data_IF_794772197847
#
_entry.id   IF_794772197847
#
_cell.length_a   1.000
_cell.length_b   1.000
_cell.length_c   1.000
_cell.angle_alpha   90.00
_cell.angle_beta   90.00
_cell.angle_gamma   90.00
#
_symmetry.space_group_name_H-M   'P 1'
#
loop_
_entity.id
_entity.type
_entity.pdbx_description
1 polymer ?
#
# COMPACT_ATOMS: atom_id res chain seq x y z
N UNK A 1 56.48 13.56 15.71
CA UNK A 1 55.00 14.17 15.09
C UNK A 1 54.06 13.24 15.28
N UNK A 2 52.73 13.25 16.35
CA UNK A 2 51.86 12.23 16.37
C UNK A 2 51.12 12.92 15.33
N UNK A 3 50.48 11.56 14.40
CA UNK A 3 49.40 11.46 13.42
C UNK A 3 48.06 11.14 13.98
N UNK A 4 47.45 12.60 13.48
CA UNK A 4 45.67 12.38 13.61
C UNK A 4 45.40 11.10 13.74
N UNK A 5 44.89 10.52 13.89
CA UNK A 5 43.85 9.28 13.14
C UNK A 5 42.33 9.83 12.81
N UNK A 6 42.11 10.06 11.71
CA UNK A 6 40.77 10.42 11.34
C UNK A 6 39.25 9.40 11.55
N UNK A 7 38.62 9.50 12.19
CA UNK A 7 37.11 8.57 12.60
C UNK A 7 36.73 9.30 11.86
N UNK A 8 36.50 8.69 10.42
CA UNK A 8 35.52 8.77 9.98
C UNK A 8 34.23 8.25 10.47
N UNK A 9 33.32 9.37 11.34
CA UNK A 9 32.26 8.69 11.35
C UNK A 9 31.39 8.50 10.37
N UNK A 10 31.05 7.48 9.66
CA UNK A 10 30.20 7.06 8.89
C UNK A 10 29.01 6.84 9.43
N UNK A 11 28.21 7.83 9.74
CA UNK A 11 26.35 8.10 10.04
C UNK A 11 25.64 7.47 9.02
N UNK A 12 25.59 5.93 8.90
CA UNK A 12 24.54 5.19 8.41
C UNK A 12 22.88 5.06 8.92
N UNK A 13 22.93 6.45 8.59
CA UNK A 13 21.20 6.81 8.88
C UNK A 13 20.35 5.48 7.72
N UNK A 14 20.65 4.07 7.85
CA UNK A 14 19.86 3.59 7.60
C UNK A 14 18.27 3.36 8.30
N UNK A 15 17.75 4.24 7.83
CA UNK A 15 16.06 4.76 7.70
C UNK A 15 15.77 3.46 7.79
N UNK A 16 15.38 2.49 8.46
CA UNK A 16 14.53 1.14 8.01
C UNK A 16 12.83 1.94 7.72
N UNK A 17 12.72 1.46 6.28
CA UNK A 17 11.43 1.84 5.45
C UNK A 17 10.96 0.47 6.35
N UNK A 18 9.96 0.16 7.08
CA UNK A 18 8.95 -0.87 7.77
C UNK A 18 7.70 -0.76 6.61
N UNK A 19 8.90 -1.74 5.03
CA UNK A 19 7.63 -2.14 4.75
C UNK A 19 6.46 -2.74 5.22
N UNK A 20 5.11 -2.16 4.53
CA UNK A 20 3.75 -2.72 5.16
C UNK A 20 4.17 -4.00 4.31
N UNK A 21 3.88 -5.07 5.56
CA UNK A 21 3.12 -6.71 5.24
C UNK A 21 1.56 -6.13 4.38
N UNK A 22 1.79 -6.06 2.86
CA UNK A 22 0.19 -6.39 3.02
C UNK A 22 -0.28 -7.63 2.12
N UNK A 23 -0.54 -8.34 3.05
CA UNK A 23 -1.17 -9.94 3.29
C UNK A 23 -2.59 -9.43 3.54
N UNK A 24 -3.19 -11.08 2.99
CA UNK A 24 -4.65 -11.29 3.02
C UNK A 24 -5.18 -10.68 1.69
N UNK A 25 -6.10 -10.06 1.77
CA UNK A 25 -7.53 -10.15 0.94
C UNK A 25 -7.96 -8.43 1.12
N UNK A 26 -8.50 -7.86 0.02
CA UNK A 26 -9.42 -7.02 0.34
C UNK A 26 -10.78 -7.09 -0.30
N UNK A 27 -11.69 -7.08 0.74
CA UNK A 27 -13.15 -7.44 0.09
C UNK A 27 -13.52 -6.18 -0.04
N UNK A 28 -14.04 -5.98 -1.62
CA UNK A 28 -14.90 -4.84 -1.65
C UNK A 28 -16.24 -4.93 -1.88
N UNK A 29 -17.10 -3.76 -1.69
CA UNK A 29 -18.56 -4.31 -1.61
C UNK A 29 -18.85 -3.88 -3.12
N UNK A 30 -19.51 -4.26 -3.83
CA UNK A 30 -19.71 -4.30 -4.92
C UNK A 30 -18.63 -4.94 -6.55
N UNK A 31 -17.67 -5.79 -6.37
CA UNK A 31 -16.71 -6.04 -6.89
C UNK A 31 -17.05 -7.35 -7.19
N UNK A 32 -17.62 -7.91 -6.41
CA UNK A 32 -17.89 -9.70 -6.40
C UNK A 32 -17.21 -10.90 -5.91
N UNK A 33 -15.82 -10.39 -6.15
CA UNK A 33 -14.45 -11.26 -5.38
C UNK A 33 -13.98 -10.39 -4.65
N UNK A 34 -12.73 -11.04 -3.96
CA UNK A 34 -11.99 -10.01 -2.97
C UNK A 34 -10.68 -10.19 -4.05
N UNK A 35 -10.24 -8.86 -3.25
CA UNK A 35 -8.90 -8.42 -4.19
C UNK A 35 -7.71 -9.13 -3.37
N UNK A 36 -6.93 -9.52 -3.91
CA UNK A 36 -5.15 -10.51 -3.49
C UNK A 36 -4.52 -9.40 -2.87
N UNK A 37 -4.53 -9.29 -1.79
CA UNK A 37 -3.30 -7.90 -1.12
C UNK A 37 -2.23 -8.02 -1.93
N UNK A 38 -1.79 -9.23 -2.38
CA UNK A 38 -0.32 -9.34 -2.69
C UNK A 38 -0.56 -8.81 -4.61
N UNK A 39 -1.30 -8.25 -5.21
CA UNK A 39 -1.59 -7.57 -6.47
C UNK A 39 -1.64 -6.35 -5.94
N UNK A 40 -2.64 -6.08 -5.21
CA UNK A 40 -2.21 -4.46 -4.41
C UNK A 40 -1.07 -4.58 -4.07
N UNK A 41 -0.16 -5.19 -3.19
CA UNK A 41 1.31 -4.79 -3.04
C UNK A 41 2.15 -4.71 -4.05
N UNK A 42 1.88 -5.27 -5.21
CA UNK A 42 2.76 -5.30 -6.30
C UNK A 42 2.34 -3.94 -7.39
N UNK A 43 1.02 -3.43 -6.87
CA UNK A 43 0.76 -2.37 -7.73
C UNK A 43 1.25 -0.84 -6.77
N UNK A 44 1.13 -1.05 -5.16
CA UNK A 44 2.14 -0.25 -4.72
C UNK A 44 3.61 0.06 -4.74
N UNK A 45 3.95 -1.13 -5.02
CA UNK A 45 5.64 -1.52 -5.17
C UNK A 45 5.65 -0.63 -6.30
N UNK A 46 5.13 -0.89 -7.65
CA UNK A 46 5.21 -0.60 -8.60
C UNK A 46 5.45 1.77 -8.93
N UNK A 47 4.51 2.11 -7.68
CA UNK A 47 5.00 3.43 -7.45
C UNK A 47 6.69 4.00 -7.61
N UNK A 48 6.78 4.70 -8.40
CA UNK A 48 8.38 5.02 -8.35
C UNK A 48 8.07 6.58 -7.65
N UNK A 49 8.51 6.66 -6.58
CA UNK A 49 8.93 7.50 -5.82
C UNK A 49 10.42 7.97 -6.04
N UNK A 50 10.30 9.11 -6.95
CA UNK A 50 11.92 9.90 -7.19
C UNK A 50 11.61 10.83 -5.90
N UNK A 51 12.56 11.11 -5.30
CA UNK A 51 12.90 12.14 -3.96
C UNK A 51 13.04 13.27 -4.92
N UNK A 52 13.25 13.41 -6.01
CA UNK A 52 13.97 14.92 -6.58
C UNK A 52 12.63 15.65 -6.94
N UNK A 53 11.42 14.91 -7.48
CA UNK A 53 10.24 15.44 -8.10
C UNK A 53 9.57 15.71 -7.06
N UNK A 54 9.09 17.42 -7.39
CA UNK A 54 7.74 18.10 -6.29
C UNK A 54 6.62 16.92 -6.39
N UNK A 55 6.29 17.13 -7.51
CA UNK A 55 4.46 16.56 -8.53
C UNK A 55 4.52 15.05 -8.24
N UNK A 56 5.34 14.62 -7.46
CA UNK A 56 5.34 12.90 -7.13
C UNK A 56 3.34 12.39 -6.52
N UNK A 57 2.77 13.24 -6.00
CA UNK A 57 2.06 12.62 -5.24
C UNK A 57 0.61 13.44 -5.86
N UNK A 58 -0.70 13.22 -5.35
CA UNK A 58 -1.70 13.34 -6.47
C UNK A 58 -2.42 14.50 -5.41
N UNK A 59 -2.48 14.37 -4.46
CA UNK A 59 -2.97 14.87 -3.02
C UNK A 59 -2.60 14.72 -1.63
N UNK A 60 -3.06 15.76 -0.64
CA UNK A 60 -2.99 15.66 0.50
C UNK A 60 -4.27 15.42 1.47
N UNK A 61 -3.98 14.59 2.33
CA UNK A 61 -5.35 14.41 3.44
C UNK A 61 -4.48 14.54 4.32
N UNK A 62 -4.91 15.45 5.31
CA UNK A 62 -4.32 15.50 7.00
C UNK A 62 -2.95 15.71 6.78
N UNK A 63 -2.34 16.26 5.74
CA UNK A 63 -1.10 16.31 6.66
C UNK A 63 0.10 15.39 6.01
N UNK A 64 -0.74 14.20 4.77
CA UNK A 64 0.14 13.13 4.67
C UNK A 64 -0.14 13.38 3.10
N UNK A 65 0.59 12.96 2.39
CA UNK A 65 0.68 13.24 0.89
C UNK A 65 0.58 11.50 0.13
N UNK A 66 -0.14 11.66 -0.88
CA UNK A 66 -0.81 10.54 -1.74
C UNK A 66 -0.91 10.09 -3.20
N UNK A 67 -0.48 8.78 -3.53
CA UNK A 67 -0.51 8.73 -4.88
C UNK A 67 -1.51 8.13 -4.82
N UNK A 68 -2.24 8.16 -6.46
CA UNK A 68 -3.43 7.51 -6.72
C UNK A 68 -2.61 6.56 -7.47
N UNK A 69 -3.23 5.12 -7.72
CA UNK A 69 -2.96 4.07 -8.55
C UNK A 69 -4.28 3.66 -8.59
N UNK A 70 -4.85 3.81 -10.39
CA UNK A 70 -6.00 3.00 -10.80
C UNK A 70 -5.49 1.04 -11.09
N UNK A 71 -6.53 0.14 -10.75
CA UNK A 71 -6.00 -0.76 -11.13
C UNK A 71 -7.60 -0.91 -11.96
N UNK A 72 -7.94 -1.13 -13.34
CA UNK A 72 -8.96 -1.66 -13.94
C UNK A 72 -9.12 -2.86 -14.12
N UNK A 73 -10.26 -3.22 -13.20
CA UNK A 73 -10.48 -4.65 -13.01
C UNK A 73 -11.87 -4.74 -13.10
N UNK A 74 -12.22 -5.75 -14.75
CA UNK A 74 -13.69 -6.52 -15.24
C UNK A 74 -14.25 -5.59 -16.17
N UNK A 75 -14.30 -5.62 -17.47
CA UNK A 75 -15.48 -5.54 -18.01
C UNK A 75 -16.58 -6.79 -18.30
N UNK A 76 -17.24 -6.78 -17.20
CA UNK A 76 -18.21 -7.37 -17.00
C UNK A 76 -19.69 -6.82 -16.41
N UNK A 77 -20.58 -6.74 -17.03
CA UNK A 77 -21.93 -6.49 -17.04
C UNK A 77 -22.09 -4.67 -16.74
N UNK A 78 -22.20 -3.81 -17.75
CA UNK A 78 -23.33 -2.75 -17.96
C UNK A 78 -22.18 -1.25 -16.99
N UNK A 79 -22.07 -1.60 -15.71
CA UNK A 79 -20.94 -0.44 -15.37
C UNK A 79 -19.53 -0.93 -15.01
N UNK A 80 -18.92 0.06 -15.80
CA UNK A 80 -17.31 -0.03 -15.42
C UNK A 80 -17.00 0.32 -13.95
N UNK A 81 -16.22 -0.72 -13.33
CA UNK A 81 -15.81 -0.62 -11.93
C UNK A 81 -14.55 -0.70 -12.19
N UNK A 82 -13.82 0.58 -11.15
CA UNK A 82 -12.63 1.05 -11.28
C UNK A 82 -11.96 0.88 -9.61
N UNK A 83 -10.59 -0.24 -9.58
CA UNK A 83 -10.22 -0.54 -8.72
C UNK A 83 -9.24 0.64 -8.28
N UNK A 84 -9.14 1.70 -7.06
CA UNK A 84 -7.88 2.31 -6.80
C UNK A 84 -7.66 2.32 -5.39
N UNK A 85 -5.81 2.81 -5.46
CA UNK A 85 -5.55 1.97 -4.94
C UNK A 85 -4.94 3.56 -4.07
N UNK A 86 -4.85 3.88 -2.86
CA UNK A 86 -3.91 5.28 -2.26
C UNK A 86 -2.67 4.78 -1.88
N UNK A 87 -1.45 5.04 -1.82
CA UNK A 87 -0.76 4.74 -1.09
C UNK A 87 0.03 6.54 -0.58
N UNK A 88 0.61 5.99 0.33
CA UNK A 88 1.61 7.35 0.96
C UNK A 88 3.06 7.31 0.46
N UNK A 89 3.43 8.36 0.66
CA UNK A 89 5.10 8.25 0.74
C UNK A 89 6.05 6.92 0.64
N UNK A 90 5.61 6.67 1.88
CA UNK A 90 6.25 5.44 2.72
C UNK A 90 5.56 4.11 2.67
N UNK A 91 4.67 4.44 1.66
CA UNK A 91 4.17 3.21 1.68
C UNK A 91 4.03 2.23 2.93
N UNK A 92 3.54 3.21 4.05
CA UNK A 92 3.15 2.82 5.21
C UNK A 92 1.66 2.76 5.41
N UNK A 93 1.28 3.62 4.68
CA UNK A 93 -0.09 3.73 4.36
C UNK A 93 -0.83 3.53 3.27
N UNK A 94 -1.92 2.43 2.84
CA UNK A 94 -2.44 1.95 1.61
C UNK A 94 -4.06 2.13 2.02
N UNK A 95 -4.77 2.52 1.16
CA UNK A 95 -6.25 2.10 1.41
C UNK A 95 -6.85 1.67 -0.27
N UNK A 96 -7.20 0.96 -0.59
CA UNK A 96 -7.90 0.39 -1.84
C UNK A 96 -9.81 0.76 -1.91
N UNK A 97 -9.61 1.11 -2.58
CA UNK A 97 -11.56 1.48 -2.88
C UNK A 97 -12.21 0.90 -4.38
N UNK A 98 -12.95 0.89 -3.91
CA UNK A 98 -13.82 0.42 -6.21
C UNK A 98 -14.77 2.05 -6.27
N UNK A 99 -14.56 2.26 -7.37
CA UNK A 99 -15.04 3.36 -8.22
C UNK A 99 -16.07 2.80 -8.63
N UNK A 100 -18.29 3.06 -8.47
CA UNK A 100 -18.72 2.58 -8.85
C UNK A 100 -19.94 4.09 -8.96
N UNK A 101 -19.99 3.75 -10.77
CA UNK A 101 -21.15 5.02 -11.40
C UNK A 101 -20.37 6.28 -10.74
N UNK A 102 -20.52 6.93 -9.56
CA UNK A 102 -19.92 8.13 -8.84
C UNK A 102 -19.76 7.95 -7.72
N UNK A 103 -19.41 6.71 -6.74
CA UNK A 103 -19.54 6.45 -5.44
C UNK A 103 -18.09 6.42 -5.23
N UNK A 104 -17.55 6.44 -4.94
CA UNK A 104 -16.17 5.68 -3.93
C UNK A 104 -16.61 4.41 -3.08
N UNK A 105 -16.43 3.15 -3.16
CA UNK A 105 -16.23 2.38 -2.09
C UNK A 105 -15.10 2.31 -1.19
N UNK A 106 -14.88 2.56 0.03
CA UNK A 106 -13.48 1.81 0.63
C UNK A 106 -13.76 0.36 0.55
N UNK A 107 -12.42 -0.38 0.58
CA UNK A 107 -12.48 -2.15 0.40
C UNK A 107 -12.06 -1.91 1.81
N UNK A 108 -12.26 -3.23 2.39
CA UNK A 108 -11.94 -3.57 3.96
C UNK A 108 -11.02 -4.41 3.50
N UNK A 109 -9.41 -4.10 4.25
CA UNK A 109 -8.71 -5.41 4.40
C UNK A 109 -8.36 -5.91 5.45
N UNK A 110 -8.61 -7.72 5.01
CA UNK A 110 -8.16 -8.61 6.13
C UNK A 110 -6.76 -9.22 6.07
N UNK A 111 -6.11 -9.15 6.66
CA UNK A 111 -5.07 -9.39 7.30
C UNK A 111 -5.08 -11.36 6.92
N UNK A 112 -3.92 -11.85 6.27
CA UNK A 112 -3.79 -13.08 6.39
C UNK A 112 -3.63 -13.60 8.06
N UNK A 113 -3.34 -12.93 9.02
CA UNK A 113 -3.32 -13.16 10.68
C UNK A 113 -4.33 -13.59 11.13
N UNK A 114 -5.47 -14.16 11.14
CA UNK A 114 -6.52 -14.81 11.67
C UNK A 114 -6.72 -15.80 11.76
N UNK A 115 -5.95 -16.85 11.14
CA UNK A 115 -5.99 -18.65 11.10
C UNK A 115 -4.83 -19.12 11.43
N UNK A 116 -3.72 -18.75 12.60
CA UNK A 116 -2.79 -19.78 12.84
C UNK A 116 -2.99 -19.68 14.28
N UNK A 117 -3.63 -19.25 15.39
CA UNK A 117 -4.03 -19.52 16.40
C UNK A 117 -5.14 -20.75 17.19
N UNK A 118 -6.35 -21.56 16.03
CA UNK A 118 -6.93 -22.19 16.91
C UNK A 118 -6.50 -23.78 16.44
N UNK A 119 -5.95 -24.04 16.22
CA UNK A 119 -5.76 -25.78 15.98
C UNK A 119 -4.34 -26.14 16.28
N UNK A 120 -4.27 -25.70 17.38
CA UNK A 120 -3.50 -25.88 18.90
C UNK A 120 -4.09 -26.12 20.24
N UNK A 121 -5.27 -26.26 20.15
CA UNK A 121 -5.80 -25.88 21.35
C UNK A 121 -7.14 -27.43 21.13
N UNK A 122 -7.04 -28.53 20.46
CA UNK A 122 -8.25 -29.39 21.02
C UNK A 122 -6.88 -30.41 21.31
N UNK A 123 -7.00 -31.14 22.28
CA UNK A 123 -6.52 -32.21 22.92
C UNK A 123 -6.33 -33.46 21.88
#
# INVERSE_FOLDING_TARGET
MQFFRSALVVSLSMLSVSAIILDGVYRCPGLGYDLDAKEVAQKVDSININAEKEDWYDFEENGVQYKNIYHSVVENSEVAKHIFIKANKNKDVVAVGVHQTSEMIQCQHIPAEVHSNKTSALK
#
